data_IF_796366446843
#
_entry.id   IF_796366446843
#
_cell.length_a   1.000
_cell.length_b   1.000
_cell.length_c   1.000
_cell.angle_alpha   90.00
_cell.angle_beta   90.00
_cell.angle_gamma   90.00
#
_symmetry.space_group_name_H-M   'P 1'
#
loop_
_entity.id
_entity.type
_entity.pdbx_description
1 polymer ?
#
# COMPACT_ATOMS: atom_id res chain seq x y z
N UNK A 1 -11.98 -0.42 44.08
CA UNK A 1 -11.38 -1.83 43.44
C UNK A 1 -12.27 -2.31 42.33
N UNK A 2 -13.78 -2.14 42.76
CA UNK A 2 -14.68 -2.67 42.06
C UNK A 2 -14.58 -1.75 40.35
N UNK A 3 -14.76 -0.36 40.46
CA UNK A 3 -14.59 -0.10 38.54
C UNK A 3 -13.18 -0.67 38.15
N UNK A 4 -12.43 -1.08 38.68
CA UNK A 4 -11.41 -1.09 37.96
C UNK A 4 -11.22 -2.60 37.72
N UNK A 5 -12.15 -3.53 38.66
CA UNK A 5 -12.18 -4.84 38.06
C UNK A 5 -13.33 -4.93 37.09
N UNK A 6 -14.21 -4.31 37.15
CA UNK A 6 -15.09 -3.76 36.03
C UNK A 6 -14.78 -3.00 34.58
N UNK A 7 -13.99 -2.46 34.99
CA UNK A 7 -12.74 -1.94 33.40
C UNK A 7 -12.49 -3.08 32.69
N UNK A 8 -11.77 -3.97 33.63
CA UNK A 8 -10.47 -5.00 33.16
C UNK A 8 -11.27 -6.19 32.74
N UNK A 9 -12.48 -6.32 33.25
CA UNK A 9 -13.43 -7.44 32.96
C UNK A 9 -14.15 -7.26 31.90
N UNK A 10 -14.25 -6.00 31.06
CA UNK A 10 -15.19 -4.84 29.96
C UNK A 10 -14.95 -5.97 28.89
N UNK A 11 -15.78 -6.73 28.13
CA UNK A 11 -16.11 -7.59 27.03
C UNK A 11 -14.98 -7.53 25.66
N UNK A 12 -15.37 -6.00 26.02
CA UNK A 12 -14.52 -4.96 24.33
C UNK A 12 -13.32 -5.64 24.78
N UNK A 13 -12.71 -4.96 26.15
CA UNK A 13 -10.98 -4.77 25.74
C UNK A 13 -10.79 -5.92 26.55
N UNK A 14 -11.05 -7.09 26.71
CA UNK A 14 -10.66 -8.31 27.28
C UNK A 14 -10.72 -9.03 25.51
N UNK A 15 -11.44 -9.24 25.34
CA UNK A 15 -11.31 -10.12 24.00
C UNK A 15 -10.34 -9.48 23.34
N UNK A 16 -10.23 -7.60 23.30
CA UNK A 16 -9.19 -7.26 22.63
C UNK A 16 -8.04 -7.67 23.24
N UNK A 17 -7.31 -7.72 24.61
CA UNK A 17 -6.57 -8.15 24.91
C UNK A 17 -5.38 -9.64 25.49
N UNK A 18 -6.82 -10.56 25.14
CA UNK A 18 -6.91 -12.16 25.22
C UNK A 18 -6.27 -11.87 23.55
N UNK A 19 -7.19 -11.10 22.24
CA UNK A 19 -6.78 -11.39 21.02
C UNK A 19 -5.29 -11.25 20.45
N UNK A 20 -4.94 -9.47 21.58
CA UNK A 20 -3.56 -9.01 21.20
C UNK A 20 -2.47 -10.25 22.04
N UNK A 21 -2.30 -10.86 23.30
CA UNK A 21 -1.70 -11.75 23.65
C UNK A 21 -1.86 -13.15 23.00
N UNK A 22 -2.70 -13.45 22.55
CA UNK A 22 -2.69 -14.67 21.71
C UNK A 22 -2.04 -14.76 20.34
N UNK A 23 -2.00 -13.32 19.31
CA UNK A 23 -1.24 -13.00 18.14
C UNK A 23 0.07 -12.99 18.36
N UNK A 24 0.42 -12.01 19.50
CA UNK A 24 1.79 -12.06 20.19
C UNK A 24 3.03 -13.23 20.52
N UNK A 25 1.51 -14.22 21.38
CA UNK A 25 2.43 -15.84 22.03
C UNK A 25 3.30 -16.39 20.03
N UNK A 26 3.02 -15.84 19.06
CA UNK A 26 3.58 -16.45 17.83
C UNK A 26 5.12 -16.15 17.72
N UNK A 27 5.72 -14.84 18.84
CA UNK A 27 6.62 -14.87 18.74
C UNK A 27 7.60 -15.50 19.37
N UNK A 28 6.96 -16.44 20.50
CA UNK A 28 7.40 -17.42 21.23
C UNK A 28 7.53 -18.85 20.59
N UNK A 29 6.31 -19.32 20.26
CA UNK A 29 5.84 -20.42 19.82
C UNK A 29 4.72 -20.98 19.19
N UNK A 30 4.49 -21.58 18.08
CA UNK A 30 2.81 -21.55 17.42
C UNK A 30 2.59 -22.60 19.10
N UNK A 31 1.40 -21.77 19.14
CA UNK A 31 0.47 -22.74 20.39
C UNK A 31 -0.66 -22.79 19.87
N UNK A 32 -1.65 -23.77 20.27
CA UNK A 32 -3.17 -23.85 20.14
C UNK A 32 -4.04 -22.50 19.87
N UNK A 33 -3.82 -22.07 20.88
CA UNK A 33 -4.44 -20.35 21.33
C UNK A 33 -4.35 -19.88 20.33
N UNK A 34 -2.72 -19.19 19.63
CA UNK A 34 -2.52 -19.03 18.03
C UNK A 34 -3.09 -19.34 17.10
N UNK A 35 -3.03 -20.46 17.26
CA UNK A 35 -4.29 -21.09 15.41
C UNK A 35 -5.49 -20.97 15.87
N UNK A 36 -6.32 -20.59 17.27
CA UNK A 36 -7.57 -20.61 17.02
C UNK A 36 -8.23 -19.15 16.34
N UNK A 37 -7.22 -18.52 17.40
CA UNK A 37 -6.95 -16.75 16.73
C UNK A 37 -7.02 -16.50 15.15
N UNK A 38 -5.76 -17.16 15.01
CA UNK A 38 -5.86 -17.27 13.20
C UNK A 38 -7.05 -17.61 12.43
N UNK A 39 -7.29 -18.98 12.74
CA UNK A 39 -8.77 -19.40 12.28
C UNK A 39 -9.79 -18.46 12.18
N UNK A 40 -9.98 -17.66 13.13
CA UNK A 40 -11.10 -16.91 13.45
C UNK A 40 -11.09 -15.51 12.77
N UNK A 41 -10.06 -15.06 12.72
CA UNK A 41 -9.38 -13.61 11.96
C UNK A 41 -9.28 -13.74 10.90
N UNK A 42 -9.16 -15.21 10.03
CA UNK A 42 -9.02 -15.61 8.85
C UNK A 42 -10.57 -15.78 8.47
N UNK A 43 -11.38 -15.97 9.05
CA UNK A 43 -12.67 -16.26 8.85
C UNK A 43 -13.40 -14.96 8.56
N UNK A 44 -13.10 -14.43 9.59
CA UNK A 44 -14.19 -13.36 9.62
C UNK A 44 -13.66 -12.17 8.23
N UNK A 45 -12.10 -12.02 7.97
CA UNK A 45 -11.93 -11.70 6.77
C UNK A 45 -12.05 -12.12 5.34
N UNK A 46 -12.28 -13.29 5.34
CA UNK A 46 -12.82 -13.82 4.35
C UNK A 46 -14.47 -13.69 4.30
N UNK A 47 -15.53 -13.47 5.58
CA UNK A 47 -16.76 -12.92 5.83
C UNK A 47 -16.89 -11.57 5.38
N UNK A 48 -16.23 -11.03 5.43
CA UNK A 48 -16.19 -9.36 5.04
C UNK A 48 -15.83 -9.00 3.81
N UNK A 49 -14.67 -10.20 3.15
CA UNK A 49 -14.40 -10.07 1.82
C UNK A 49 -16.12 -10.52 1.00
N UNK A 50 -16.56 -11.19 1.18
CA UNK A 50 -18.13 -11.99 0.62
C UNK A 50 -18.93 -10.69 1.02
N UNK A 51 -18.88 -10.39 2.17
CA UNK A 51 -19.86 -8.88 2.12
C UNK A 51 -19.45 -7.96 1.56
N UNK A 52 -18.07 -7.39 1.06
CA UNK A 52 -17.87 -6.78 0.22
C UNK A 52 -18.15 -6.90 -1.26
N UNK A 53 -17.69 -8.18 -1.50
CA UNK A 53 -18.20 -8.55 -3.02
C UNK A 53 -19.93 -8.44 -3.25
N UNK A 54 -20.47 -8.72 -1.78
CA UNK A 54 -22.18 -8.83 -2.17
C UNK A 54 -22.60 -7.23 -2.45
N UNK A 55 -22.12 -6.36 -1.90
CA UNK A 55 -22.49 -4.69 -1.24
C UNK A 55 -22.51 -3.79 -2.48
N UNK A 56 -20.73 -4.31 -2.67
CA UNK A 56 -19.85 -2.91 -3.74
C UNK A 56 -20.03 -3.96 -5.32
N UNK A 57 -20.36 -5.18 -5.38
CA UNK A 57 -20.32 -5.99 -6.34
C UNK A 57 -21.42 -6.44 -7.13
N UNK A 58 -21.85 -7.24 -6.63
CA UNK A 58 -22.77 -8.34 -7.09
C UNK A 58 -24.66 -6.99 -7.12
N UNK A 59 -24.45 -6.66 -5.94
CA UNK A 59 -25.67 -6.19 -5.76
C UNK A 59 -26.16 -4.76 -6.65
N UNK A 60 -24.90 -3.54 -6.82
CA UNK A 60 -24.91 -2.36 -7.60
C UNK A 60 -24.99 -3.17 -8.97
N UNK A 61 -24.04 -4.02 -9.49
CA UNK A 61 -23.38 -4.01 -10.70
C UNK A 61 -24.62 -5.58 -11.06
N UNK A 62 -25.09 -6.39 -10.43
CA UNK A 62 -26.08 -7.38 -11.14
C UNK A 62 -27.55 -7.31 -10.54
N UNK A 63 -27.65 -7.24 -9.10
CA UNK A 63 -29.10 -7.59 -8.73
C UNK A 63 -30.05 -6.14 -8.84
N UNK A 64 -29.10 -5.04 -8.87
CA UNK A 64 -30.04 -3.40 -8.80
C UNK A 64 -30.81 -3.38 -10.16
N UNK A 65 -29.90 -3.35 -11.53
CA UNK A 65 -30.01 -3.18 -12.66
C UNK A 65 -30.76 -4.52 -13.44
N UNK A 66 -31.00 -5.95 -12.71
CA UNK A 66 -31.87 -6.71 -12.97
C UNK A 66 -33.33 -6.24 -12.67
N UNK A 67 -33.44 -6.01 -11.38
CA UNK A 67 -34.47 -5.46 -10.43
C UNK A 67 -35.11 -4.35 -11.54
N UNK A 68 -34.19 -3.50 -11.53
CA UNK A 68 -34.40 -2.05 -12.24
C UNK A 68 -35.26 -2.59 -13.93
N UNK A 69 -35.23 -3.43 -14.48
CA UNK A 69 -35.71 -3.80 -15.78
C UNK A 69 -34.46 -4.23 -16.82
N UNK A 70 -33.56 -3.64 -16.48
CA UNK A 70 -32.49 -4.26 -17.30
C UNK A 70 -32.21 -5.39 -17.87
N UNK A 71 -33.04 -6.84 -18.52
CA UNK A 71 -33.02 -7.63 -18.23
C UNK A 71 -31.74 -8.01 -19.13
N UNK A 72 -30.69 -7.51 -19.65
CA UNK A 72 -29.93 -7.58 -20.51
C UNK A 72 -28.56 -8.33 -19.50
N UNK A 73 -28.51 -7.57 -18.45
CA UNK A 73 -27.63 -8.31 -17.36
C UNK A 73 -27.98 -9.76 -16.98
N UNK A 74 -28.69 -10.17 -17.59
CA UNK A 74 -28.80 -11.69 -17.07
C UNK A 74 -28.13 -12.52 -18.12
N UNK A 75 -27.47 -11.46 -19.00
CA UNK A 75 -26.69 -12.64 -20.25
C UNK A 75 -24.47 -12.84 -19.31
N UNK A 76 -24.43 -11.87 -18.32
CA UNK A 76 -23.81 -12.09 -17.08
C UNK A 76 -23.81 -13.46 -16.78
N UNK A 77 -24.63 -13.61 -16.36
CA UNK A 77 -24.88 -15.25 -15.47
C UNK A 77 -24.13 -16.49 -16.23
N UNK A 78 -24.19 -16.50 -17.80
CA UNK A 78 -23.86 -17.85 -18.25
C UNK A 78 -22.07 -17.08 -18.68
N UNK A 79 -21.84 -16.00 -19.04
CA UNK A 79 -20.37 -15.50 -18.58
C UNK A 79 -20.03 -15.53 -17.26
N UNK A 80 -20.63 -16.14 -15.75
CA UNK A 80 -20.07 -15.89 -14.75
C UNK A 80 -19.86 -17.54 -14.68
N UNK A 81 -20.88 -18.52 -14.73
CA UNK A 81 -20.69 -20.13 -15.06
C UNK A 81 -19.45 -20.57 -16.09
N UNK A 82 -19.22 -19.72 -17.00
CA UNK A 82 -17.79 -20.36 -17.29
C UNK A 82 -16.98 -20.58 -17.14
N UNK A 83 -16.44 -19.83 -15.46
CA UNK A 83 -15.41 -19.55 -14.58
C UNK A 83 -15.41 -21.05 -14.18
N UNK A 84 -16.88 -21.78 -13.87
CA UNK A 84 -16.50 -23.05 -13.63
C UNK A 84 -16.13 -24.10 -14.12
N UNK A 85 -15.88 -24.02 -15.74
CA UNK A 85 -15.47 -24.41 -16.57
C UNK A 85 -14.05 -25.20 -16.14
N UNK A 86 -13.46 -24.09 -15.12
CA UNK A 86 -11.90 -24.96 -14.39
C UNK A 86 -12.17 -26.21 -14.22
N UNK A 87 -12.99 -26.44 -13.45
CA UNK A 87 -13.36 -28.10 -12.96
C UNK A 87 -13.00 -28.96 -13.94
N UNK A 88 -13.59 -28.91 -15.08
CA UNK A 88 -14.01 -29.77 -16.20
C UNK A 88 -12.87 -29.70 -17.28
N UNK A 89 -12.09 -30.62 -17.79
CA UNK A 89 -10.79 -30.60 -18.43
C UNK A 89 -11.79 -30.33 -19.98
N UNK A 90 -12.85 -30.54 -20.16
CA UNK A 90 -13.85 -30.14 -21.65
C UNK A 90 -13.73 -28.72 -21.73
N UNK A 91 -14.12 -28.42 -20.71
CA UNK A 91 -14.65 -26.83 -20.65
C UNK A 91 -13.45 -25.56 -20.32
N UNK A 92 -12.43 -26.38 -20.58
CA UNK A 92 -11.11 -25.15 -19.74
C UNK A 92 -10.69 -24.48 -20.77
N UNK A 93 -11.05 -24.57 -22.27
CA UNK A 93 -10.78 -23.58 -22.81
C UNK A 93 -11.74 -21.77 -22.68
N UNK A 94 -12.96 -22.40 -21.97
CA UNK A 94 -13.81 -21.13 -21.88
C UNK A 94 -13.56 -20.29 -20.63
N UNK A 95 -13.02 -20.82 -19.28
CA UNK A 95 -12.41 -20.36 -18.50
C UNK A 95 -10.77 -19.81 -19.00
N UNK A 96 -10.18 -19.87 -19.62
CA UNK A 96 -9.22 -19.31 -20.44
C UNK A 96 -9.11 -18.35 -21.12
N UNK A 97 -10.32 -18.10 -22.03
CA UNK A 97 -10.50 -16.74 -22.42
C UNK A 97 -11.45 -15.64 -21.78
N UNK A 98 -11.95 -16.55 -20.68
CA UNK A 98 -11.86 -15.11 -19.57
C UNK A 98 -11.00 -14.51 -18.96
N UNK A 99 -10.17 -15.73 -18.28
CA UNK A 99 -8.92 -15.71 -17.60
C UNK A 99 -7.98 -14.46 -18.78
N UNK A 100 -8.02 -14.46 -20.10
CA UNK A 100 -7.35 -13.57 -21.20
C UNK A 100 -7.99 -12.42 -21.06
N UNK A 101 -9.48 -12.12 -20.67
CA UNK A 101 -9.99 -11.26 -21.06
C UNK A 101 -9.66 -10.26 -19.62
N UNK A 102 -9.78 -10.76 -18.58
CA UNK A 102 -9.40 -10.68 -17.07
C UNK A 102 -7.69 -10.00 -17.31
N UNK A 103 -6.94 -10.20 -17.13
CA UNK A 103 -5.69 -10.26 -17.72
C UNK A 103 -5.11 -9.25 -18.76
N UNK A 104 -6.03 -8.86 -20.00
CA UNK A 104 -5.66 -8.07 -20.51
C UNK A 104 -6.52 -6.78 -20.53
N UNK A 105 -7.54 -6.57 -19.18
CA UNK A 105 -8.02 -5.59 -18.69
C UNK A 105 -7.41 -5.13 -17.68
N UNK A 106 -6.48 -5.91 -16.84
CA UNK A 106 -5.56 -5.70 -15.95
C UNK A 106 -4.37 -5.12 -16.29
N UNK A 107 -3.49 -5.46 -17.17
CA UNK A 107 -2.58 -4.99 -17.92
C UNK A 107 -2.86 -3.56 -18.43
N UNK A 108 -4.22 -3.25 -19.25
CA UNK A 108 -4.66 -2.23 -19.89
C UNK A 108 -4.73 -1.45 -18.37
N UNK A 109 -5.25 -1.92 -17.13
CA UNK A 109 -5.35 -0.70 -16.38
C UNK A 109 -3.84 -0.09 -15.63
N UNK A 110 -3.20 -1.42 -15.98
CA UNK A 110 -1.46 -1.31 -15.39
C UNK A 110 -1.02 -0.36 -16.16
N UNK A 111 -1.32 0.06 -17.42
CA UNK A 111 -0.70 0.38 -18.47
C UNK A 111 -1.18 2.06 -18.04
N UNK A 112 -2.49 2.27 -17.89
CA UNK A 112 -3.09 3.55 -17.97
C UNK A 112 -2.69 4.23 -16.61
N UNK A 113 -2.16 3.50 -15.61
CA UNK A 113 -1.43 3.99 -14.48
C UNK A 113 -0.14 4.29 -14.22
N UNK A 114 0.50 3.31 -15.34
CA UNK A 114 2.00 3.96 -15.72
C UNK A 114 2.13 5.10 -16.31
N UNK A 115 1.14 5.27 -17.59
CA UNK A 115 1.30 6.02 -18.14
C UNK A 115 0.60 7.68 -17.84
N UNK A 116 -0.46 7.03 -16.95
CA UNK A 116 -0.61 8.92 -16.18
C UNK A 116 -0.37 8.72 -15.02
N UNK A 117 0.62 7.83 -13.95
CA UNK A 117 1.37 8.31 -13.20
C UNK A 117 2.93 8.48 -13.30
N UNK A 118 3.26 8.23 -14.01
CA UNK A 118 5.19 7.77 -14.36
C UNK A 118 5.22 9.18 -15.73
N UNK A 119 4.75 9.22 -16.41
CA UNK A 119 4.50 10.05 -17.68
C UNK A 119 5.11 11.66 -16.79
N UNK A 120 3.86 12.01 -16.04
CA UNK A 120 3.88 13.58 -15.80
C UNK A 120 5.25 13.21 -14.33
N UNK A 121 5.46 12.06 -13.98
CA UNK A 121 6.36 12.20 -12.40
C UNK A 121 7.80 12.21 -13.51
N UNK A 122 7.99 11.96 -14.82
CA UNK A 122 9.68 12.20 -15.23
C UNK A 122 9.27 13.73 -16.47
N UNK A 123 8.15 13.91 -16.46
CA UNK A 123 8.03 15.64 -16.78
C UNK A 123 8.35 16.17 -15.71
N UNK A 124 7.70 16.65 -14.97
CA UNK A 124 7.78 17.35 -13.06
C UNK A 124 8.86 16.99 -12.47
N UNK A 125 9.87 16.14 -13.52
CA UNK A 125 11.33 15.63 -12.93
C UNK A 125 12.04 17.03 -12.88
N UNK A 126 11.82 17.67 -14.15
CA UNK A 126 12.46 18.92 -14.88
C UNK A 126 11.85 20.04 -14.26
N UNK A 127 11.95 20.11 -12.81
CA UNK A 127 12.00 21.50 -12.04
C UNK A 127 12.69 22.77 -12.24
N UNK A 128 11.76 23.95 -12.20
CA UNK A 128 12.12 25.03 -13.01
C UNK A 128 13.62 25.68 -11.73
N UNK A 129 14.28 26.16 -12.06
CA UNK A 129 15.54 27.28 -11.35
C UNK A 129 15.29 28.44 -11.29
N UNK A 130 14.19 28.95 -11.88
CA UNK A 130 14.14 30.27 -11.84
C UNK A 130 12.99 30.29 -10.36
N UNK A 131 13.05 31.24 -9.76
CA UNK A 131 12.01 31.10 -8.50
C UNK A 131 10.54 31.88 -8.80
N UNK A 132 9.57 31.48 -8.47
CA UNK A 132 8.26 32.15 -8.81
C UNK A 132 7.89 33.44 -8.49
N UNK A 133 7.26 34.36 -8.83
CA UNK A 133 7.08 35.59 -8.60
C UNK A 133 6.92 35.91 -6.97
N UNK A 134 7.32 36.95 -6.43
CA UNK A 134 6.97 37.06 -5.18
C UNK A 134 5.58 37.12 -4.75
N UNK A 135 4.98 36.96 -4.14
CA UNK A 135 3.44 36.79 -2.71
C UNK A 135 3.70 38.35 -2.44
N UNK A 136 2.74 38.65 -2.55
CA UNK A 136 2.88 40.00 -1.88
C UNK A 136 2.45 39.61 -0.19
N UNK A 137 3.25 40.00 0.71
CA UNK A 137 3.30 39.83 1.80
C UNK A 137 4.41 38.95 2.39
N UNK A 138 5.23 38.42 1.44
CA UNK A 138 6.41 37.82 2.19
C UNK A 138 7.44 38.87 2.97
N UNK A 139 8.11 38.63 4.21
CA UNK A 139 8.89 39.26 4.51
C UNK A 139 10.36 39.09 4.13
N UNK A 140 10.05 37.40 3.53
CA UNK A 140 11.66 36.69 3.94
C UNK A 140 11.87 36.30 2.28
N UNK A 141 11.56 36.77 1.20
CA UNK A 141 11.49 36.77 0.14
C UNK A 141 12.88 36.16 -0.82
N UNK A 142 14.00 36.90 -0.05
CA UNK A 142 15.39 36.48 -0.20
C UNK A 142 15.69 34.82 0.22
N UNK A 143 15.15 34.69 0.65
CA UNK A 143 15.69 33.41 1.72
C UNK A 143 14.59 32.22 1.13
N UNK A 144 13.59 32.31 0.86
CA UNK A 144 12.53 32.15 -0.41
C UNK A 144 13.28 31.67 -0.97
N UNK A 145 13.27 32.49 -2.16
CA UNK A 145 13.94 32.03 -3.52
C UNK A 145 15.24 31.11 -3.59
N UNK A 146 16.00 31.43 -2.44
CA UNK A 146 17.76 30.80 -2.94
C UNK A 146 17.23 29.05 -2.00
N UNK A 147 16.23 29.31 -1.19
CA UNK A 147 15.83 27.48 -0.51
C UNK A 147 15.14 26.96 -1.86
N UNK A 148 14.30 27.04 -2.44
CA UNK A 148 13.57 27.16 -3.86
C UNK A 148 14.52 26.69 -4.70
N UNK A 149 15.75 27.56 -5.57
CA UNK A 149 16.76 27.02 -6.40
C UNK A 149 18.17 26.16 -5.54
N UNK A 150 18.07 26.25 -4.66
CA UNK A 150 18.93 25.12 -3.88
C UNK A 150 18.33 23.93 -3.85
N UNK A 151 17.42 23.88 -3.40
CA UNK A 151 16.45 22.43 -3.19
C UNK A 151 16.54 22.28 -5.01
N UNK A 152 16.02 22.83 -5.90
CA UNK A 152 15.55 22.33 -7.13
C UNK A 152 17.23 22.03 -7.95
N UNK A 153 18.08 22.78 -7.62
CA UNK A 153 19.10 22.36 -8.26
C UNK A 153 19.96 21.16 -7.45
N UNK A 154 19.70 20.42 -6.17
CA UNK A 154 19.96 19.55 -5.49
C UNK A 154 19.24 18.28 -6.03
N UNK A 155 17.89 18.73 -5.96
CA UNK A 155 17.37 17.32 -6.83
C UNK A 155 17.70 16.96 -8.14
N UNK A 156 17.85 18.19 -8.77
CA UNK A 156 18.05 17.64 -10.41
C UNK A 156 19.97 17.23 -9.97
N UNK A 157 20.64 17.42 -9.45
CA UNK A 157 21.79 16.78 -9.18
C UNK A 157 22.00 15.55 -9.04
N UNK A 158 21.61 15.47 -7.88
CA UNK A 158 20.95 13.71 -7.58
C UNK A 158 20.53 13.47 -8.85
N UNK A 159 19.00 13.78 -9.53
CA UNK A 159 18.42 12.87 -10.40
C UNK A 159 19.65 12.54 -11.99
N UNK A 160 20.29 13.47 -12.11
CA UNK A 160 21.26 12.93 -13.30
C UNK A 160 22.36 12.15 -12.33
N UNK A 161 22.91 12.57 -11.53
CA UNK A 161 23.97 11.14 -10.76
C UNK A 161 23.47 9.80 -10.99
N UNK A 162 22.14 10.02 -10.61
CA UNK A 162 21.56 8.48 -10.44
C UNK A 162 20.71 8.11 -11.74
N UNK A 163 20.58 8.64 -12.60
CA UNK A 163 20.13 8.38 -14.40
C UNK A 163 21.43 8.32 -14.71
N UNK A 164 22.74 8.74 -14.36
CA UNK A 164 23.85 8.13 -15.08
C UNK A 164 24.33 7.03 -14.64
N UNK A 165 24.39 6.84 -13.33
CA UNK A 165 24.57 5.14 -12.70
C UNK A 165 23.87 4.17 -13.11
N UNK A 166 22.60 4.57 -13.63
CA UNK A 166 21.65 3.43 -14.50
C UNK A 166 21.85 3.37 -15.75
N UNK A 167 22.04 4.81 -16.57
CA UNK A 167 22.22 4.33 -18.20
C UNK A 167 23.55 3.51 -18.40
N UNK A 168 23.57 1.85 -18.68
CA UNK A 168 24.24 0.85 -19.16
C UNK A 168 25.02 1.60 -20.31
N UNK A 169 23.82 2.22 -21.48
CA UNK A 169 24.01 2.24 -22.60
C UNK A 169 25.59 3.53 -23.20
N UNK A 170 26.08 3.91 -22.16
CA UNK A 170 27.39 4.76 -22.45
C UNK A 170 28.21 3.71 -21.50
N UNK A 171 29.60 3.64 -22.52
CA UNK A 171 30.58 3.20 -21.66
C UNK A 171 31.03 4.34 -20.87
N UNK A 172 31.60 3.89 -19.45
CA UNK A 172 31.80 4.97 -18.24
C UNK A 172 33.46 4.72 -18.43
N UNK A 173 34.32 5.25 -19.47
CA UNK A 173 35.32 5.43 -19.49
C UNK A 173 36.19 6.83 -19.04
N UNK A 174 35.33 7.96 -19.33
CA UNK A 174 35.34 9.14 -18.58
C UNK A 174 35.51 9.24 -16.90
N UNK A 175 36.86 9.76 -16.49
CA UNK A 175 37.02 9.71 -14.69
C UNK A 175 35.40 10.74 -14.19
N UNK A 176 35.39 11.62 -14.81
CA UNK A 176 33.93 12.61 -14.26
C UNK A 176 32.70 11.66 -14.22
N UNK A 177 32.52 11.56 -15.48
CA UNK A 177 31.46 10.28 -15.37
C UNK A 177 31.21 9.19 -14.09
N UNK A 178 32.48 8.29 -14.34
CA UNK A 178 32.32 7.10 -13.14
C UNK A 178 32.28 8.09 -11.67
N UNK A 179 32.77 8.86 -11.65
CA UNK A 179 32.82 9.66 -10.24
C UNK A 179 31.47 10.38 -9.62
N UNK A 180 30.55 10.93 -11.09
CA UNK A 180 29.23 10.78 -10.59
C UNK A 180 28.54 9.77 -10.88
N UNK A 181 28.19 8.80 -11.03
CA UNK A 181 28.03 7.65 -10.99
C UNK A 181 28.27 6.63 -9.76
N UNK A 182 29.52 6.70 -9.00
CA UNK A 182 29.69 6.29 -8.04
C UNK A 182 28.68 6.70 -6.86
N UNK A 183 28.85 8.48 -7.08
CA UNK A 183 28.12 9.36 -5.88
C UNK A 183 26.38 8.85 -5.93
N UNK A 184 25.62 8.87 -7.33
CA UNK A 184 24.60 8.22 -7.75
C UNK A 184 24.28 7.25 -6.90
N UNK A 185 25.30 5.63 -6.89
CA UNK A 185 24.99 4.72 -6.21
C UNK A 185 24.87 4.88 -4.30
N UNK A 186 25.66 6.09 -4.13
CA UNK A 186 25.50 6.08 -2.56
C UNK A 186 23.60 7.21 -2.34
N UNK A 187 23.71 8.17 -3.38
CA UNK A 187 22.17 8.02 -3.12
C UNK A 187 21.12 7.38 -3.04
N UNK A 188 21.39 6.45 -3.86
CA UNK A 188 20.37 5.21 -3.90
C UNK A 188 20.52 4.25 -3.14
N UNK A 189 21.65 4.09 -2.36
CA UNK A 189 21.68 3.54 -0.55
C UNK A 189 21.00 4.30 0.21
N UNK A 190 21.20 5.25 0.07
CA UNK A 190 20.30 6.61 1.07
C UNK A 190 19.19 6.79 1.10
N UNK A 191 18.15 6.58 -0.03
CA UNK A 191 17.27 6.41 -0.50
C UNK A 191 16.70 5.11 -0.29
N UNK A 192 17.21 3.98 -0.60
CA UNK A 192 16.95 2.46 -0.47
C UNK A 192 16.73 2.75 1.46
N UNK A 193 18.31 2.88 2.29
CA UNK A 193 17.91 2.86 3.47
C UNK A 193 17.03 3.67 4.19
N UNK A 194 16.24 4.95 3.74
CA UNK A 194 15.12 5.72 4.33
C UNK A 194 14.16 4.59 3.86
N UNK A 195 13.67 4.10 2.64
CA UNK A 195 12.72 3.49 2.64
C UNK A 195 12.21 1.97 3.40
N UNK A 196 13.25 1.27 3.83
CA UNK A 196 13.52 0.16 4.59
C UNK A 196 13.15 0.66 5.91
N UNK A 197 14.19 1.89 6.18
CA UNK A 197 13.76 2.73 8.00
C UNK A 197 12.34 2.87 7.98
N UNK A 198 11.58 3.67 6.83
CA UNK A 198 10.23 3.80 6.97
C UNK A 198 8.93 2.33 7.33
N UNK A 199 9.40 1.36 6.43
CA UNK A 199 8.70 -0.30 6.73
C UNK A 199 9.25 -0.57 8.06
N UNK A 200 9.91 0.00 8.71
CA UNK A 200 10.34 -0.79 10.00
C UNK A 200 9.76 -0.05 11.30
N UNK A 201 9.91 1.55 10.26
CA UNK A 201 8.75 1.94 11.50
C UNK A 201 7.70 2.03 11.81
N UNK A 202 6.86 2.10 10.60
CA UNK A 202 5.61 1.42 10.51
C UNK A 202 5.52 -0.26 11.32
N UNK A 203 5.97 -0.97 11.31
CA UNK A 203 6.16 -1.94 11.70
C UNK A 203 6.40 -2.05 13.65
N UNK A 204 6.99 -1.63 13.88
CA UNK A 204 7.12 -0.71 15.48
C UNK A 204 6.27 -0.46 16.04
N UNK A 205 6.05 0.76 15.23
CA UNK A 205 4.51 1.53 15.56
C UNK A 205 3.44 0.77 15.90
N UNK A 206 2.69 -0.02 14.90
CA UNK A 206 2.32 -1.20 15.09
C UNK A 206 1.77 -2.13 16.77
N UNK A 207 3.53 -2.66 17.09
CA UNK A 207 3.96 -3.13 17.69
C UNK A 207 3.60 -2.24 19.46
N UNK A 208 4.38 -0.68 19.34
CA UNK A 208 3.59 0.16 20.37
C UNK A 208 2.82 0.61 20.43
N UNK A 209 1.69 0.15 19.34
CA UNK A 209 0.28 0.78 19.77
C UNK A 209 -0.31 -0.26 20.37
N UNK A 210 0.11 -1.98 19.54
CA UNK A 210 -0.17 -3.05 20.60
C UNK A 210 -0.49 -3.14 21.91
N UNK A 211 0.98 -2.40 22.36
CA UNK A 211 1.93 -2.82 23.85
C UNK A 211 1.03 -1.87 24.98
N UNK A 212 0.88 -0.87 23.78
CA UNK A 212 0.12 0.81 24.42
C UNK A 212 -1.16 0.28 25.05
N UNK A 213 -1.92 -0.44 24.52
CA UNK A 213 -3.17 -1.23 24.76
C UNK A 213 -3.18 -1.86 25.51
N UNK A 214 -1.96 -2.80 25.66
CA UNK A 214 -2.15 -4.05 26.70
C UNK A 214 -1.70 -3.43 28.26
N UNK A 215 -0.96 -2.61 28.42
CA UNK A 215 -0.32 -2.19 29.52
C UNK A 215 -0.87 -0.74 29.69
N UNK A 216 -1.43 0.50 28.95
CA UNK A 216 -2.13 1.29 29.51
C UNK A 216 -3.57 1.14 29.32
N UNK A 217 -3.99 1.22 28.89
CA UNK A 217 -5.55 0.89 28.27
C UNK A 217 -6.11 -0.31 28.80
N UNK A 218 -5.78 -1.55 29.07
CA UNK A 218 -5.92 -3.17 29.50
C UNK A 218 -5.53 -3.03 31.16
N UNK A 219 -4.55 -2.85 31.29
CA UNK A 219 -3.35 -3.49 32.72
C UNK A 219 -3.67 -1.81 33.63
N UNK A 220 -3.77 -0.94 33.22
CA UNK A 220 -3.86 0.69 33.46
C UNK A 220 -2.82 0.55 34.43
N UNK A 221 -1.37 0.16 33.83
CA UNK A 221 -0.16 -0.16 35.02
C UNK A 221 0.35 1.34 35.16
N UNK A 222 0.25 2.12 33.90
CA UNK A 222 0.84 3.40 34.25
C UNK A 222 -0.56 4.55 33.94
N UNK A 223 -1.24 5.08 35.18
CA UNK A 223 -2.03 6.06 34.86
C UNK A 223 -1.84 6.97 33.95
N UNK A 224 -2.58 7.93 32.91
CA UNK A 224 -2.02 8.26 32.17
C UNK A 224 -1.63 10.12 32.52
#
# INVERSE_FOLDING_TARGET
MSEYLCHLFAPQLLLGAVGTIAVLSRVFKENRLYRLFEHIFLGLALGYGVEITWTEVLRPQFWDPLVAGQWAWIMTVPVGLMFYGIYTRRFEWMSRLLFGVFFGLAAGTVFQDFSGGFMPQVIKSYKPLVPPPPTPGDHFLTLHAVSFVLNNLLFMTILFCVVLYFLFAFEQRNRFIQGSARTGRWFLMLAFGAIFGSTIMTRMALLIDRMYFLFVEWLRWAKP
#
